data_IF_815802559183
#
_entry.id   IF_815802559183
#
_cell.length_a   1.000
_cell.length_b   1.000
_cell.length_c   1.000
_cell.angle_alpha   90.00
_cell.angle_beta   90.00
_cell.angle_gamma   90.00
#
_symmetry.space_group_name_H-M   'P 1'
#
loop_
_entity.id
_entity.type
_entity.pdbx_description
1 polymer ?
#
# COMPACT_ATOMS: atom_id res chain seq x y z
N UNK A 1 -14.87 43.37 -22.38
CA UNK A 1 -14.71 41.90 -22.43
C UNK A 1 -13.55 41.33 -22.02
N UNK A 2 -12.63 41.74 -20.91
CA UNK A 2 -11.34 41.12 -20.07
C UNK A 2 -11.68 40.42 -18.59
N UNK A 3 -12.81 40.37 -18.22
CA UNK A 3 -13.15 39.97 -17.29
C UNK A 3 -13.95 38.60 -17.71
N UNK A 4 -14.41 37.93 -18.45
CA UNK A 4 -14.75 36.86 -18.82
C UNK A 4 -14.05 35.28 -18.85
N UNK A 5 -12.81 36.24 -18.89
CA UNK A 5 -11.22 35.42 -19.39
C UNK A 5 -11.18 35.03 -17.48
N UNK A 6 -11.06 35.83 -16.93
CA UNK A 6 -10.17 35.31 -15.41
C UNK A 6 -11.29 34.43 -14.58
N UNK A 7 -12.80 34.51 -15.21
CA UNK A 7 -13.33 33.74 -14.56
C UNK A 7 -13.40 32.01 -15.12
N UNK A 8 -12.90 31.72 -16.27
CA UNK A 8 -12.46 30.65 -16.73
C UNK A 8 -11.39 29.78 -16.09
N UNK A 9 -10.57 30.74 -15.63
CA UNK A 9 -9.14 29.92 -15.26
C UNK A 9 -9.57 29.47 -13.71
N UNK A 10 -10.36 30.10 -12.52
CA UNK A 10 -10.74 29.83 -11.69
C UNK A 10 -11.16 28.45 -11.84
N UNK A 11 -12.20 28.23 -12.46
CA UNK A 11 -12.86 27.25 -12.64
C UNK A 11 -12.33 25.38 -12.83
N UNK A 12 -10.94 25.89 -13.61
CA UNK A 12 -10.29 24.58 -14.18
C UNK A 12 -9.48 24.09 -12.61
N UNK A 13 -9.09 24.97 -11.98
CA UNK A 13 -8.18 25.06 -10.66
C UNK A 13 -8.69 24.34 -9.79
N UNK A 14 -10.50 24.43 -9.66
CA UNK A 14 -11.20 23.63 -8.80
C UNK A 14 -11.61 21.67 -9.34
N UNK A 15 -10.72 21.59 -10.40
CA UNK A 15 -10.61 19.96 -10.90
C UNK A 15 -9.65 19.04 -10.25
N UNK A 16 -8.68 19.74 -9.81
CA UNK A 16 -7.99 19.39 -9.51
C UNK A 16 -7.42 18.48 -7.91
N UNK A 17 -8.51 18.57 -7.31
CA UNK A 17 -8.90 18.36 -5.82
C UNK A 17 -9.33 16.98 -5.36
N UNK A 18 -9.46 16.57 -6.47
CA UNK A 18 -10.21 15.06 -6.61
C UNK A 18 -9.61 13.85 -7.27
N UNK A 19 -8.32 13.62 -7.56
CA UNK A 19 -8.01 12.89 -8.73
C UNK A 19 -8.18 11.22 -7.64
N UNK A 20 -8.84 10.57 -8.16
CA UNK A 20 -8.49 9.35 -7.37
C UNK A 20 -7.74 8.48 -7.68
N UNK A 21 -6.66 7.69 -7.17
CA UNK A 21 -5.79 7.73 -7.49
C UNK A 21 -5.22 6.57 -8.49
N UNK A 22 -4.48 6.86 -9.16
CA UNK A 22 -4.38 6.23 -10.34
C UNK A 22 -3.28 5.15 -10.33
N UNK A 23 -3.07 3.91 -11.26
CA UNK A 23 -2.29 2.89 -11.50
C UNK A 23 -0.85 3.40 -10.90
N UNK A 24 -0.45 4.31 -11.97
CA UNK A 24 1.01 5.38 -12.08
C UNK A 24 1.33 6.00 -11.02
N UNK A 25 -0.18 6.08 -10.01
CA UNK A 25 0.80 7.18 -8.79
C UNK A 25 1.73 5.86 -7.71
N UNK A 26 1.02 4.42 -8.03
CA UNK A 26 1.69 3.63 -7.33
C UNK A 26 2.93 2.70 -7.68
N UNK A 27 2.89 3.03 -8.91
CA UNK A 27 4.03 2.50 -9.54
C UNK A 27 5.72 3.23 -8.31
N UNK A 28 6.68 2.19 -8.45
CA UNK A 28 7.77 3.03 -7.52
C UNK A 28 7.64 1.88 -6.19
N UNK A 29 9.01 2.41 -5.32
CA UNK A 29 9.13 1.45 -4.11
C UNK A 29 8.54 2.23 -3.08
N UNK A 30 8.22 1.54 -2.24
CA UNK A 30 7.01 2.03 -0.98
C UNK A 30 7.81 1.54 0.20
N UNK A 31 8.13 2.05 1.34
CA UNK A 31 8.94 1.66 2.23
C UNK A 31 7.57 1.78 3.93
N UNK A 32 7.76 0.67 4.45
CA UNK A 32 6.87 0.97 5.24
C UNK A 32 7.46 1.91 6.50
N UNK A 33 6.51 2.63 7.19
CA UNK A 33 7.13 3.64 8.47
C UNK A 33 6.62 3.24 9.82
N UNK A 34 5.58 3.04 9.84
CA UNK A 34 4.93 2.06 10.99
C UNK A 34 4.17 1.29 10.59
N UNK A 35 3.99 0.47 11.00
CA UNK A 35 3.14 -0.95 11.51
C UNK A 35 2.07 -1.36 12.47
N UNK A 36 1.12 -1.20 12.45
CA UNK A 36 -0.41 -0.98 12.90
C UNK A 36 -1.13 -1.91 13.09
N UNK A 37 -0.85 -3.27 14.28
CA UNK A 37 -1.46 -4.24 13.85
C UNK A 37 -2.85 -4.32 15.16
N UNK A 38 -3.67 -5.01 14.75
CA UNK A 38 -5.47 -4.49 15.36
C UNK A 38 -6.28 -5.62 15.94
N UNK A 39 -6.01 -7.05 15.07
CA UNK A 39 -5.87 -8.15 15.14
C UNK A 39 -5.63 -8.99 16.62
N UNK A 40 -6.39 -9.68 17.53
CA UNK A 40 -5.87 -10.95 17.99
C UNK A 40 -6.65 -10.55 19.71
N UNK A 41 -6.55 -11.50 20.02
CA UNK A 41 -7.24 -10.67 21.96
C UNK A 41 -5.78 -10.10 22.49
N UNK A 42 -5.99 -9.87 23.96
CA UNK A 42 -5.15 -9.17 24.76
C UNK A 42 -4.27 -9.90 25.71
N UNK A 43 -4.39 -11.14 25.21
CA UNK A 43 -3.45 -12.64 25.76
C UNK A 43 -2.12 -12.17 25.25
N UNK A 44 -1.00 -12.79 26.44
CA UNK A 44 0.34 -12.32 25.86
C UNK A 44 0.94 -13.05 24.60
N UNK A 45 0.48 -14.42 24.17
CA UNK A 45 0.87 -14.98 23.22
C UNK A 45 0.34 -14.44 22.08
N UNK A 46 -0.80 -13.15 22.21
CA UNK A 46 -1.25 -12.37 20.57
C UNK A 46 -0.51 -11.14 21.08
N UNK A 47 -0.26 -10.85 22.21
CA UNK A 47 0.74 -9.65 22.34
C UNK A 47 2.20 -9.82 21.21
N UNK A 48 3.07 -10.95 21.66
CA UNK A 48 3.90 -11.39 21.17
C UNK A 48 3.94 -11.35 19.25
N UNK A 49 2.63 -12.31 19.07
CA UNK A 49 2.79 -12.56 17.45
C UNK A 49 2.36 -10.70 17.01
N UNK A 50 1.94 -10.52 17.83
CA UNK A 50 1.71 -8.66 16.79
C UNK A 50 3.31 -8.24 16.84
N UNK A 51 3.93 -7.79 18.25
CA UNK A 51 5.42 -7.51 18.16
C UNK A 51 6.30 -8.16 16.91
N UNK A 52 5.78 -9.30 16.94
CA UNK A 52 6.77 -10.17 15.70
C UNK A 52 6.49 -9.43 13.99
N UNK A 53 4.77 -9.26 14.09
CA UNK A 53 4.46 -8.81 12.71
C UNK A 53 5.01 -7.34 12.59
N UNK A 54 4.77 -6.93 13.18
CA UNK A 54 5.53 -5.00 13.62
C UNK A 54 6.84 -4.90 13.37
N UNK A 55 7.72 -5.73 14.35
CA UNK A 55 8.95 -6.05 13.81
C UNK A 55 9.60 -6.01 12.13
N UNK A 56 8.58 -7.45 11.91
CA UNK A 56 8.35 -8.10 10.56
C UNK A 56 8.28 -7.03 9.19
N UNK A 57 7.27 -6.40 9.38
CA UNK A 57 6.67 -5.32 8.09
C UNK A 57 7.31 -3.61 8.60
N UNK A 58 8.25 -3.44 9.84
CA UNK A 58 9.06 -2.04 9.76
C UNK A 58 10.12 -2.01 8.77
N UNK A 59 10.16 -1.38 7.78
CA UNK A 59 11.05 -0.80 7.53
C UNK A 59 11.25 -2.09 6.10
N UNK A 60 10.42 -2.76 5.86
CA UNK A 60 9.83 -3.67 4.27
C UNK A 60 9.38 -2.80 3.73
N UNK A 61 9.72 -3.11 1.88
CA UNK A 61 9.35 -3.08 0.95
C UNK A 61 8.69 -3.40 0.08
N UNK A 62 7.41 -2.79 -0.87
CA UNK A 62 6.90 -2.95 -1.50
C UNK A 62 7.21 -2.31 -2.50
N UNK A 63 7.59 -2.88 -3.77
CA UNK A 63 8.28 -2.10 -5.76
C UNK A 63 7.11 -3.00 -6.14
N UNK A 64 6.21 -1.53 -6.93
CA UNK A 64 5.27 -1.76 -7.68
C UNK A 64 5.89 -1.26 -9.16
N UNK A 65 6.53 -2.36 -10.29
CA UNK A 65 6.76 -1.96 -11.41
C UNK A 65 5.87 -1.43 -12.25
N UNK A 66 6.27 -0.81 -13.30
CA UNK A 66 5.58 -0.18 -14.31
C UNK A 66 4.97 -1.23 -15.30
N UNK A 67 5.16 -2.43 -15.17
CA UNK A 67 5.02 -3.52 -16.61
C UNK A 67 4.53 -4.67 -14.71
N UNK A 68 3.66 -4.54 -14.03
CA UNK A 68 2.86 -5.04 -13.53
C UNK A 68 3.88 -5.95 -12.22
N UNK A 69 5.06 -5.86 -12.20
CA UNK A 69 5.82 -6.50 -11.86
C UNK A 69 5.77 -6.76 -9.86
N UNK A 70 5.70 -7.18 -8.92
CA UNK A 70 5.78 -6.75 -7.96
C UNK A 70 6.72 -7.64 -6.80
N UNK A 71 7.48 -6.83 -6.13
CA UNK A 71 8.74 -7.29 -5.32
C UNK A 71 8.23 -6.82 -4.10
N UNK A 72 8.43 -7.73 -3.20
CA UNK A 72 8.39 -7.65 -1.36
C UNK A 72 9.92 -7.91 -1.03
N UNK A 73 10.50 -6.86 0.02
CA UNK A 73 11.62 -7.30 0.86
C UNK A 73 11.40 -7.16 2.20
N UNK A 74 12.03 -8.02 2.96
CA UNK A 74 11.42 -7.69 4.47
C UNK A 74 12.85 -6.96 4.99
N UNK A 75 12.92 -6.66 5.86
CA UNK A 75 14.15 -6.08 6.76
C UNK A 75 15.13 -7.08 7.34
N UNK A 76 16.65 -7.72 7.52
CA UNK A 76 17.00 -8.34 7.41
C UNK A 76 16.68 -9.16 9.00
N UNK A 77 16.26 -7.96 10.15
CA UNK A 77 16.39 -7.61 11.18
C UNK A 77 14.51 -8.58 11.73
N UNK A 78 13.91 -9.13 10.43
CA UNK A 78 12.52 -9.92 10.11
C UNK A 78 12.70 -10.97 11.17
N UNK A 79 11.97 -11.57 12.18
CA UNK A 79 11.15 -12.70 12.79
C UNK A 79 11.22 -13.79 11.52
N UNK A 80 12.03 -15.02 11.80
CA UNK A 80 11.74 -16.27 11.26
C UNK A 80 10.61 -16.60 11.04
N UNK A 81 9.69 -16.31 11.89
CA UNK A 81 8.76 -16.48 11.66
C UNK A 81 7.75 -16.45 10.62
N UNK A 82 8.07 -14.90 9.73
CA UNK A 82 7.41 -14.48 8.73
C UNK A 82 8.40 -14.65 7.13
N UNK A 83 9.38 -15.30 7.38
CA UNK A 83 10.32 -15.41 6.13
C UNK A 83 9.85 -15.70 4.94
N UNK A 84 8.10 -16.96 5.03
CA UNK A 84 7.89 -17.43 3.91
C UNK A 84 6.88 -15.71 3.38
N UNK A 85 6.90 -15.11 3.86
CA UNK A 85 6.26 -13.60 3.12
C UNK A 85 6.80 -13.16 2.26
N UNK A 86 7.91 -13.15 2.03
CA UNK A 86 8.81 -13.18 1.15
C UNK A 86 8.47 -13.62 -0.40
N UNK A 87 7.83 -14.92 -0.69
CA UNK A 87 7.49 -15.59 -1.79
C UNK A 87 6.50 -15.17 -2.22
N UNK A 88 6.14 -13.83 -2.00
CA UNK A 88 5.14 -13.65 -2.65
C UNK A 88 5.86 -12.46 -3.83
N UNK A 89 6.99 -11.97 -3.45
CA UNK A 89 7.95 -10.92 -4.67
C UNK A 89 8.22 -12.27 -5.65
N UNK A 90 7.89 -11.44 -6.96
CA UNK A 90 8.48 -11.68 -8.26
C UNK A 90 7.12 -12.19 -8.75
N UNK A 91 5.89 -12.11 -8.11
CA UNK A 91 4.22 -12.18 -8.43
C UNK A 91 4.05 -10.55 -9.24
N UNK A 92 2.60 -10.76 -9.87
CA UNK A 92 2.24 -9.39 -10.69
C UNK A 92 1.11 -9.07 -9.55
N UNK A 93 1.14 -7.67 -9.89
CA UNK A 93 -0.06 -6.67 -9.55
C UNK A 93 -0.77 -6.20 -10.29
N UNK A 94 -2.34 -5.59 -9.98
CA UNK A 94 -3.26 -4.78 -10.84
C UNK A 94 -3.82 -3.65 -9.61
N UNK A 95 -3.82 -2.49 -10.01
CA UNK A 95 -4.66 -1.62 -9.22
C UNK A 95 -6.23 -1.90 -9.64
N UNK A 96 -7.10 -1.88 -8.41
CA UNK A 96 -8.62 -2.04 -8.80
C UNK A 96 -9.22 -0.62 -8.22
N UNK A 97 -9.32 0.22 -9.38
CA UNK A 97 -9.87 1.67 -8.64
C UNK A 97 -10.82 2.10 -8.25
N UNK A 98 -11.76 0.89 -8.57
CA UNK A 98 -13.74 0.89 -7.91
C UNK A 98 -13.61 0.86 -6.49
N UNK A 99 -12.38 -0.25 -5.95
CA UNK A 99 -11.80 -0.82 -4.81
C UNK A 99 -10.92 -0.17 -3.88
N UNK A 100 -10.53 1.17 -5.01
CA UNK A 100 -9.10 1.56 -4.07
C UNK A 100 -8.22 0.35 -3.44
N UNK A 101 -7.97 -0.24 -4.73
CA UNK A 101 -6.90 -1.77 -3.60
C UNK A 101 -5.90 -2.44 -4.93
N UNK A 102 -4.87 -2.62 -4.46
CA UNK A 102 -3.77 -3.14 -5.27
C UNK A 102 -4.06 -4.68 -4.76
N UNK A 103 -4.09 -5.65 -5.70
CA UNK A 103 -4.30 -6.83 -6.05
C UNK A 103 -2.63 -7.73 -6.25
N UNK A 104 -2.51 -8.09 -5.41
CA UNK A 104 -1.07 -9.02 -6.28
C UNK A 104 -1.26 -10.50 -5.77
N UNK A 105 -0.55 -11.16 -7.26
CA UNK A 105 -0.64 -12.17 -7.66
C UNK A 105 -0.93 -12.42 -8.91
N UNK A 106 -1.44 -13.25 -9.82
CA UNK A 106 -1.32 -13.61 -11.26
C UNK A 106 -2.65 -14.09 -11.85
N UNK A 107 -2.90 -13.78 -13.21
CA UNK A 107 -4.47 -14.29 -13.57
C UNK A 107 -4.79 -15.46 -13.29
N UNK A 108 -3.46 -16.43 -13.46
CA UNK A 108 -3.99 -17.90 -13.35
C UNK A 108 -4.54 -17.99 -11.63
N UNK A 109 -4.41 -16.87 -10.91
CA UNK A 109 -4.74 -17.28 -9.34
C UNK A 109 -5.67 -16.07 -8.77
N UNK A 110 -6.10 -14.92 -9.97
CA UNK A 110 -7.31 -14.40 -9.95
C UNK A 110 -6.61 -12.82 -9.39
N UNK A 111 -5.57 -12.85 -9.30
CA UNK A 111 -4.57 -11.93 -8.22
C UNK A 111 -4.90 -12.04 -6.97
N UNK A 112 -5.39 -12.95 -6.33
CA UNK A 112 -5.50 -13.48 -4.44
C UNK A 112 -4.40 -13.78 -3.85
N UNK A 113 -3.08 -13.38 -4.36
CA UNK A 113 -2.06 -13.75 -3.30
C UNK A 113 -1.75 -12.79 -2.05
N UNK A 114 -2.25 -11.14 -2.37
CA UNK A 114 -2.08 -10.65 -1.27
C UNK A 114 -3.51 -9.23 -2.07
N UNK A 115 -4.10 -9.08 -1.36
CA UNK A 115 -4.96 -7.28 -1.19
C UNK A 115 -4.52 -6.25 0.00
N UNK A 116 -4.16 -5.02 -1.02
CA UNK A 116 -4.06 -3.90 0.32
C UNK A 116 -4.85 -2.78 0.03
N UNK A 117 -5.83 -2.43 0.55
CA UNK A 117 -6.52 -1.45 0.52
C UNK A 117 -5.39 -0.01 0.59
N UNK A 118 -5.53 1.12 -0.41
CA UNK A 118 -4.99 2.23 -0.41
C UNK A 118 -5.86 3.17 0.24
N UNK A 119 -5.40 4.07 1.21
CA UNK A 119 -6.01 5.10 1.99
C UNK A 119 -4.55 6.30 2.05
N UNK A 120 -5.15 7.30 1.44
CA UNK A 120 -4.34 8.65 1.16
C UNK A 120 -5.38 9.57 2.18
N UNK A 121 -4.41 9.56 3.03
CA UNK A 121 -5.02 11.60 4.03
C UNK A 121 -4.47 12.45 4.47
N UNK A 122 -4.35 13.44 4.43
CA UNK A 122 -3.41 14.30 5.11
C UNK A 122 -2.08 14.28 4.44
N UNK A 123 -1.52 13.80 3.31
CA UNK A 123 -0.54 13.39 2.92
C UNK A 123 0.42 12.02 3.58
N UNK A 124 -0.24 11.45 4.18
CA UNK A 124 0.24 9.94 5.05
C UNK A 124 -0.50 8.87 3.80
N UNK A 125 0.38 7.96 2.76
CA UNK A 125 -0.45 6.86 2.18
C UNK A 125 -0.06 6.04 3.28
N UNK A 126 -1.64 4.84 3.51
CA UNK A 126 -1.31 3.80 4.07
C UNK A 126 -1.84 2.53 3.05
N UNK A 127 -1.23 1.15 3.48
CA UNK A 127 -1.85 0.33 2.86
C UNK A 127 -2.37 -0.37 4.14
N UNK A 128 -3.63 -0.94 4.01
CA UNK A 128 -4.26 -1.33 4.85
C UNK A 128 -4.66 -3.12 4.32
N UNK A 129 -4.15 -4.11 4.88
CA UNK A 129 -4.73 -5.66 5.60
C UNK A 129 -5.80 -6.05 6.73
N UNK A 130 -6.41 -6.89 6.09
CA UNK A 130 -7.23 -7.17 7.45
C UNK A 130 -6.28 -7.12 8.94
N UNK A 131 -6.79 -6.57 9.62
CA UNK A 131 -6.62 -6.34 11.10
C UNK A 131 -4.78 -5.55 10.90
N UNK A 132 -4.23 -5.30 9.85
CA UNK A 132 -3.28 -4.45 9.79
C UNK A 132 -2.79 -3.46 8.93
N UNK A 133 -2.32 -2.01 9.25
CA UNK A 133 -2.50 -0.83 8.69
C UNK A 133 -1.26 -0.71 8.44
N UNK A 134 -0.46 -0.35 7.40
CA UNK A 134 1.10 0.06 7.45
C UNK A 134 1.32 1.47 6.92
N UNK A 135 1.70 2.55 7.47
CA UNK A 135 2.13 3.81 7.16
C UNK A 135 2.92 3.42 6.01
N UNK A 136 3.20 4.32 4.58
CA UNK A 136 4.25 3.95 3.66
C UNK A 136 4.65 5.60 3.45
N UNK A 137 6.06 5.30 2.71
CA UNK A 137 6.43 6.42 2.58
C UNK A 137 6.96 5.98 1.16
N UNK A 138 7.16 6.00 -0.06
CA UNK A 138 7.43 6.30 -1.64
C UNK A 138 8.89 6.70 -1.20
N UNK A 139 9.93 6.38 -1.52
CA UNK A 139 11.35 6.34 -2.06
C UNK A 139 11.92 6.12 -3.23
#
# INVERSE_FOLDING_TARGET
MKKILTLCICFIALQLLGQTPSQEDLVGTWKVKTATVTVGENTPAQQQIRNEIKQGLTNAEFEFGPQQGFRFRMPASRPASLAEMESISGSSWKWDAALEMVMIGSELDGYNLLHLKVVRKDNAVTFNLPGIALSMKKI
#
